data_IF_574499473111
#
_entry.id   IF_574499473111
#
_cell.length_a   1.000
_cell.length_b   1.000
_cell.length_c   1.000
_cell.angle_alpha   90.00
_cell.angle_beta   90.00
_cell.angle_gamma   90.00
#
_symmetry.space_group_name_H-M   'P 1'
#
loop_
_entity.id
_entity.type
_entity.pdbx_description
1 polymer ?
#
# COMPACT_ATOMS: atom_id res chain seq x y z
N UNK A 1 -7.50 12.30 10.54
CA UNK A 1 -6.42 12.20 11.97
C UNK A 1 -6.62 10.39 12.48
N UNK A 2 -4.85 10.00 12.39
CA UNK A 2 -4.54 8.72 12.80
C UNK A 2 -5.29 8.27 14.03
N UNK A 3 -5.35 7.00 14.44
CA UNK A 3 -5.80 6.24 15.60
C UNK A 3 -4.78 6.60 16.43
N UNK A 4 -5.10 6.49 18.04
CA UNK A 4 -3.91 6.42 19.26
C UNK A 4 -4.37 5.96 19.98
N UNK A 5 -3.86 5.01 20.23
CA UNK A 5 -4.30 3.53 21.40
C UNK A 5 -4.46 4.27 22.99
N UNK A 6 -3.38 5.29 23.10
CA UNK A 6 -3.34 6.13 24.23
C UNK A 6 -4.39 6.84 24.62
N UNK A 7 -4.91 7.52 23.17
CA UNK A 7 -6.16 8.21 23.45
C UNK A 7 -7.45 7.89 23.07
N UNK A 8 -7.96 5.99 23.30
CA UNK A 8 -8.72 5.87 23.39
C UNK A 8 -9.16 4.80 24.41
N UNK A 9 -8.38 5.16 25.50
CA UNK A 9 -9.13 4.52 26.78
C UNK A 9 -10.38 5.55 27.18
N UNK A 10 -10.71 6.71 26.45
CA UNK A 10 -12.11 7.74 26.85
C UNK A 10 -13.19 7.05 25.98
N UNK A 11 -13.50 6.87 24.86
CA UNK A 11 -14.49 6.52 23.96
C UNK A 11 -14.30 5.11 22.99
N UNK A 12 -14.80 4.20 23.34
CA UNK A 12 -14.82 3.29 22.57
C UNK A 12 -16.15 3.27 22.02
N UNK A 13 -16.12 3.92 21.10
CA UNK A 13 -16.56 3.94 19.45
C UNK A 13 -15.91 3.79 18.50
N UNK A 14 -16.09 2.15 17.41
CA UNK A 14 -15.48 1.96 16.46
C UNK A 14 -15.77 3.01 15.47
N UNK A 15 -15.13 3.71 15.25
CA UNK A 15 -15.34 4.99 13.73
C UNK A 15 -14.32 4.27 12.55
N UNK A 16 -15.51 4.18 11.82
CA UNK A 16 -15.11 3.67 10.28
C UNK A 16 -14.15 4.93 9.92
N UNK A 17 -12.73 4.69 10.08
CA UNK A 17 -12.32 5.36 9.22
C UNK A 17 -11.51 5.38 7.46
N UNK A 18 -11.81 6.30 7.10
CA UNK A 18 -11.57 5.47 5.45
C UNK A 18 -10.33 6.37 4.88
N UNK A 19 -9.87 7.56 5.35
CA UNK A 19 -9.06 7.89 4.97
C UNK A 19 -8.04 8.49 6.25
N UNK A 20 -6.77 8.21 6.49
CA UNK A 20 -5.84 9.34 6.78
C UNK A 20 -5.35 10.46 6.34
N UNK A 21 -5.33 10.72 5.42
CA UNK A 21 -4.19 12.17 4.63
C UNK A 21 -5.46 13.24 5.19
N UNK A 22 -4.98 14.14 6.41
CA UNK A 22 -5.19 15.29 6.61
C UNK A 22 -4.96 16.59 4.96
N UNK A 23 -5.68 17.66 5.48
CA UNK A 23 -5.38 18.97 4.16
C UNK A 23 -4.32 19.21 4.53
N UNK A 24 -2.85 19.26 4.11
CA UNK A 24 -1.79 19.86 4.71
C UNK A 24 -1.15 18.78 5.48
N UNK A 25 -0.60 17.49 4.86
CA UNK A 25 0.14 16.54 5.80
C UNK A 25 1.59 17.30 5.78
N UNK A 26 2.15 17.38 7.16
CA UNK A 26 3.49 17.98 7.94
C UNK A 26 4.57 16.60 8.16
N UNK A 27 5.12 16.60 6.89
CA UNK A 27 6.84 15.36 7.01
C UNK A 27 7.62 15.72 7.81
N UNK A 28 8.07 14.24 8.16
CA UNK A 28 9.04 14.30 8.86
C UNK A 28 10.21 13.52 8.19
N UNK A 29 11.34 13.83 8.06
CA UNK A 29 12.35 12.79 7.79
C UNK A 29 13.36 12.20 8.99
N UNK A 30 13.22 11.79 9.32
CA UNK A 30 13.49 10.65 10.99
C UNK A 30 14.79 9.19 10.62
N UNK A 31 15.25 9.72 11.63
CA UNK A 31 17.31 9.03 11.19
C UNK A 31 17.26 8.00 12.64
N UNK A 32 18.36 7.67 12.89
CA UNK A 32 18.78 7.73 14.20
C UNK A 32 19.32 8.53 15.12
N UNK A 33 19.36 9.50 14.59
CA UNK A 33 19.90 11.18 15.09
C UNK A 33 18.81 11.95 15.55
N UNK A 34 17.84 12.17 14.49
CA UNK A 34 16.40 12.54 14.84
C UNK A 34 15.24 12.73 14.30
N UNK A 35 14.86 13.68 14.30
CA UNK A 35 13.76 14.01 13.57
C UNK A 35 13.86 15.62 12.67
N UNK A 36 14.02 15.52 11.74
CA UNK A 36 13.81 16.90 10.93
C UNK A 36 12.35 16.93 9.79
N UNK A 37 11.64 18.45 9.84
CA UNK A 37 10.67 18.49 9.07
C UNK A 37 11.30 19.06 7.91
N UNK A 38 10.27 18.39 7.03
CA UNK A 38 10.47 17.94 5.38
C UNK A 38 9.27 19.27 4.96
N UNK A 39 9.91 20.46 4.28
CA UNK A 39 9.09 21.14 3.47
C UNK A 39 9.19 21.06 1.83
N UNK A 40 8.22 20.62 0.86
CA UNK A 40 8.71 20.86 -0.33
C UNK A 40 8.95 22.47 -1.11
N UNK A 41 9.78 22.38 -2.12
CA UNK A 41 9.77 23.67 -2.76
C UNK A 41 8.75 23.84 -3.10
N UNK A 42 8.49 25.21 -3.84
CA UNK A 42 6.99 25.43 -4.77
C UNK A 42 7.57 25.12 -6.24
N UNK A 43 6.43 24.26 -6.82
CA UNK A 43 6.38 23.71 -8.13
C UNK A 43 6.89 22.49 -8.12
N UNK A 44 6.98 21.72 -6.55
CA UNK A 44 7.13 20.14 -6.42
C UNK A 44 6.20 18.87 -7.10
N UNK A 45 5.60 19.06 -7.65
CA UNK A 45 4.60 18.17 -8.84
C UNK A 45 4.51 16.58 -8.41
N UNK A 46 5.71 16.16 -7.81
CA UNK A 46 6.52 14.77 -8.13
C UNK A 46 6.21 14.37 -6.63
N UNK A 47 4.87 14.51 -5.92
CA UNK A 47 3.73 14.35 -4.90
C UNK A 47 3.10 12.85 -5.16
N UNK A 48 3.45 11.52 -5.86
CA UNK A 48 2.58 10.63 -5.48
C UNK A 48 2.94 10.10 -4.08
N UNK A 49 1.80 10.05 -3.22
CA UNK A 49 1.89 9.78 -1.83
C UNK A 49 2.80 9.08 -1.28
N UNK A 50 4.09 9.89 -0.61
CA UNK A 50 4.94 9.59 0.33
C UNK A 50 3.82 8.94 1.41
N UNK A 51 4.90 8.26 1.54
CA UNK A 51 4.13 6.96 2.93
C UNK A 51 4.85 7.23 4.11
N UNK A 52 4.51 6.86 5.30
CA UNK A 52 5.40 7.04 6.39
C UNK A 52 5.82 5.37 6.42
N UNK A 53 7.05 5.34 6.44
CA UNK A 53 8.03 4.16 6.05
C UNK A 53 9.19 3.90 5.41
N UNK A 54 8.68 4.95 4.65
CA UNK A 54 9.52 4.69 3.12
C UNK A 54 11.11 5.51 3.61
N UNK A 55 11.74 4.77 3.01
CA UNK A 55 13.38 5.13 2.91
C UNK A 55 13.64 5.58 1.53
N UNK A 56 13.95 6.69 1.43
CA UNK A 56 14.45 7.55 0.41
C UNK A 56 15.18 8.31 0.30
N UNK A 57 16.20 9.09 -0.63
CA UNK A 57 16.99 10.05 -0.47
C UNK A 57 16.18 11.27 -1.11
N UNK A 58 16.74 13.08 -0.28
CA UNK A 58 16.17 13.84 -0.47
C UNK A 58 16.95 14.84 -0.88
N UNK A 59 16.94 15.38 -1.64
CA UNK A 59 17.95 16.72 -2.24
C UNK A 59 17.35 17.66 -1.83
N UNK A 60 18.02 18.90 -1.11
CA UNK A 60 17.58 20.02 -0.95
C UNK A 60 18.63 20.70 -0.11
N UNK A 61 17.84 21.90 0.84
CA UNK A 61 18.53 22.71 1.73
C UNK A 61 18.14 23.18 2.93
N UNK A 62 19.42 23.01 4.29
CA UNK A 62 18.86 23.29 5.71
C UNK A 62 18.18 25.01 5.77
N UNK A 63 17.16 25.32 5.87
CA UNK A 63 16.62 26.81 6.33
C UNK A 63 17.27 26.97 7.91
N UNK A 64 17.08 28.13 7.87
CA UNK A 64 17.38 28.72 8.89
C UNK A 64 16.28 28.61 10.77
N UNK A 65 15.30 27.93 10.42
CA UNK A 65 14.44 27.27 10.63
C UNK A 65 14.36 26.24 11.13
N UNK A 66 15.23 25.16 11.28
CA UNK A 66 15.69 23.59 11.27
C UNK A 66 14.44 22.75 10.40
N UNK A 67 14.05 23.08 9.25
CA UNK A 67 13.41 22.49 8.15
C UNK A 67 14.14 22.35 7.15
N UNK A 68 14.24 20.99 6.69
CA UNK A 68 14.63 20.94 5.21
C UNK A 68 13.84 21.11 3.86
N UNK A 69 14.25 22.10 2.97
CA UNK A 69 13.62 22.42 1.77
C UNK A 69 13.67 21.18 0.68
N UNK A 70 12.94 20.64 0.43
CA UNK A 70 13.55 19.86 -0.46
C UNK A 70 12.99 19.79 -1.85
N UNK A 71 13.78 19.90 -2.53
CA UNK A 71 13.51 20.02 -4.31
C UNK A 71 13.84 19.03 -5.10
N UNK A 72 14.46 17.97 -4.80
CA UNK A 72 14.13 16.56 -5.63
C UNK A 72 14.28 15.22 -4.05
N UNK A 73 13.73 14.33 -5.02
CA UNK A 73 13.29 13.06 -4.30
C UNK A 73 13.95 11.81 -5.19
N UNK A 74 14.30 11.09 -4.44
CA UNK A 74 15.84 9.98 -5.24
C UNK A 74 14.88 8.77 -4.67
N UNK A 75 14.47 7.84 -5.41
CA UNK A 75 13.68 6.63 -5.42
C UNK A 75 15.00 5.77 -5.55
N UNK A 76 14.89 4.53 -4.97
CA UNK A 76 15.80 3.15 -4.53
C UNK A 76 15.41 2.61 -6.29
N UNK A 77 16.52 2.64 -6.99
CA UNK A 77 17.12 2.02 -7.98
C UNK A 77 16.12 0.49 -8.11
N UNK A 78 15.79 0.48 -9.24
CA UNK A 78 15.01 -0.42 -9.76
C UNK A 78 15.76 -1.99 -9.33
N UNK A 79 15.38 -3.21 -8.53
CA UNK A 79 15.94 -4.11 -8.75
C UNK A 79 16.31 -5.06 -9.88
N UNK A 80 17.36 -5.58 -9.90
CA UNK A 80 17.96 -5.84 -11.38
C UNK A 80 17.09 -7.02 -11.58
N UNK A 81 16.43 -6.75 -12.69
CA UNK A 81 15.15 -7.48 -13.64
C UNK A 81 15.93 -8.72 -13.98
N UNK A 82 15.65 -10.29 -12.98
CA UNK A 82 15.97 -11.73 -13.49
C UNK A 82 15.41 -11.52 -15.19
N UNK A 83 16.23 -11.61 -16.25
CA UNK A 83 15.50 -11.55 -17.43
C UNK A 83 15.00 -13.40 -17.44
N UNK A 84 13.30 -13.41 -16.97
CA UNK A 84 12.78 -14.85 -17.89
C UNK A 84 12.37 -15.07 -18.82
N UNK A 85 13.24 -16.25 -19.60
CA UNK A 85 13.07 -17.12 -20.54
C UNK A 85 11.45 -17.35 -20.61
N UNK A 86 10.82 -17.09 -21.31
CA UNK A 86 9.17 -17.56 -21.23
C UNK A 86 9.66 -18.84 -22.15
N UNK A 87 9.26 -20.25 -21.53
CA UNK A 87 9.32 -21.49 -22.15
C UNK A 87 7.85 -21.29 -22.56
N UNK A 88 7.86 -22.40 -23.75
CA UNK A 88 6.49 -22.09 -24.87
C UNK A 88 5.44 -23.03 -24.35
N UNK A 89 5.16 -22.65 -23.06
CA UNK A 89 3.57 -22.86 -22.85
C UNK A 89 2.82 -22.29 -21.86
N UNK A 90 2.02 -21.48 -22.18
CA UNK A 90 1.23 -20.70 -22.22
C UNK A 90 -0.12 -20.84 -21.31
N UNK A 91 0.59 -21.40 -20.22
CA UNK A 91 -0.41 -22.06 -19.05
C UNK A 91 -0.97 -20.80 -18.36
N UNK A 92 -2.17 -21.17 -18.55
CA UNK A 92 -3.28 -19.97 -17.71
C UNK A 92 -3.09 -20.16 -16.26
N UNK A 93 -3.22 -18.27 -15.56
CA UNK A 93 -3.14 -18.83 -14.18
C UNK A 93 -4.60 -17.72 -13.73
N UNK A 94 -5.60 -18.77 -13.32
CA UNK A 94 -6.08 -17.40 -12.48
C UNK A 94 -6.04 -16.63 -11.09
N UNK A 95 -6.20 -15.77 -11.14
CA UNK A 95 -5.75 -14.87 -9.63
C UNK A 95 -7.39 -14.27 -9.32
N UNK A 96 -7.91 -14.52 -8.45
CA UNK A 96 -8.85 -14.20 -7.81
C UNK A 96 -8.10 -13.43 -6.35
N UNK A 97 -9.51 -12.45 -6.02
CA UNK A 97 -9.07 -11.66 -4.45
C UNK A 97 -10.80 -11.15 -3.73
N UNK A 98 -10.25 -11.26 -2.43
CA UNK A 98 -11.48 -11.19 -1.46
C UNK A 98 -12.51 -11.80 -2.38
N UNK A 99 -13.17 -13.36 -2.76
CA UNK A 99 -13.70 -14.02 -2.98
C UNK A 99 -15.06 -14.03 -1.91
N UNK A 100 -14.76 -13.73 -0.64
CA UNK A 100 -15.66 -13.42 0.40
C UNK A 100 -16.67 -14.83 0.50
N UNK A 101 -15.92 -16.30 0.42
CA UNK A 101 -16.66 -17.55 0.28
C UNK A 101 -17.52 -17.53 1.37
N UNK A 102 -18.69 -17.48 1.16
CA UNK A 102 -19.73 -17.72 2.76
C UNK A 102 -20.92 -18.60 1.48
N UNK A 103 -22.01 -18.73 2.29
CA UNK A 103 -23.35 -19.74 1.82
C UNK A 103 -24.11 -19.29 0.92
N UNK A 104 -24.02 -18.00 0.89
CA UNK A 104 -25.14 -17.21 -0.08
C UNK A 104 -24.38 -16.72 -1.42
N UNK A 105 -22.97 -17.15 -1.86
CA UNK A 105 -22.14 -17.08 -3.29
C UNK A 105 -21.11 -18.11 -3.28
N UNK A 106 -21.15 -19.34 -2.19
CA UNK A 106 -20.73 -20.31 -2.80
C UNK A 106 -21.27 -20.98 -4.06
N UNK A 107 -22.28 -21.15 -4.45
CA UNK A 107 -22.76 -22.29 -5.34
C UNK A 107 -22.64 -21.08 -6.85
N UNK A 108 -22.59 -19.47 -6.59
CA UNK A 108 -21.80 -19.13 -7.87
C UNK A 108 -20.35 -19.07 -7.77
N UNK A 109 -19.57 -19.58 -6.99
CA UNK A 109 -18.26 -19.71 -6.99
C UNK A 109 -18.11 -21.03 -7.44
N UNK A 110 -18.51 -21.87 -7.17
CA UNK A 110 -18.60 -23.21 -8.49
C UNK A 110 -18.93 -23.23 -9.58
N UNK A 111 -19.95 -22.37 -10.09
CA UNK A 111 -19.84 -22.24 -11.48
C UNK A 111 -18.63 -21.58 -11.99
N UNK A 112 -17.84 -20.82 -11.67
CA UNK A 112 -16.16 -20.60 -11.93
C UNK A 112 -15.57 -21.21 -11.61
N UNK A 113 -15.28 -22.01 -10.64
CA UNK A 113 -14.30 -23.12 -10.58
C UNK A 113 -14.36 -24.08 -11.77
N UNK A 114 -16.11 -24.29 -11.67
CA UNK A 114 -15.94 -25.60 -12.80
C UNK A 114 -15.73 -24.96 -13.91
N UNK A 115 -16.34 -23.86 -14.44
CA UNK A 115 -15.89 -23.34 -16.17
C UNK A 115 -14.08 -23.40 -16.26
N UNK A 116 -13.22 -22.97 -14.78
CA UNK A 116 -11.75 -22.97 -15.33
C UNK A 116 -10.84 -24.09 -14.74
N UNK A 117 -12.09 -25.38 -14.44
CA UNK A 117 -11.16 -26.47 -13.48
C UNK A 117 -10.00 -26.98 -15.14
N UNK A 118 -10.42 -26.67 -16.11
CA UNK A 118 -8.93 -27.61 -17.30
C UNK A 118 -8.45 -26.52 -18.01
N UNK A 119 -9.07 -25.30 -17.75
CA UNK A 119 -8.54 -24.07 -18.74
C UNK A 119 -7.16 -23.41 -17.62
N UNK A 120 -6.69 -24.11 -16.59
CA UNK A 120 -6.07 -23.18 -15.73
C UNK A 120 -5.15 -24.00 -15.58
N UNK A 121 -4.15 -24.03 -15.27
CA UNK A 121 -2.93 -24.54 -14.45
C UNK A 121 -2.74 -24.39 -12.73
N UNK A 122 -2.92 -22.93 -12.28
CA UNK A 122 -2.85 -22.80 -10.75
C UNK A 122 -3.88 -22.09 -10.74
N UNK A 123 -4.54 -21.55 -9.52
CA UNK A 123 -5.42 -20.73 -8.45
C UNK A 123 -4.50 -19.67 -7.80
N UNK A 124 -4.50 -18.92 -8.04
CA UNK A 124 -3.80 -17.69 -6.78
C UNK A 124 -4.84 -17.06 -6.08
N UNK A 125 -5.38 -17.52 -4.83
CA UNK A 125 -6.62 -16.96 -3.86
C UNK A 125 -5.59 -15.40 -3.25
N UNK A 126 -5.45 -14.22 -3.21
CA UNK A 126 -5.26 -13.28 -2.33
C UNK A 126 -6.16 -12.39 -1.56
N UNK A 127 -5.55 -11.96 -0.44
CA UNK A 127 -6.53 -11.50 0.50
C UNK A 127 -7.75 -12.38 1.35
N UNK A 128 -8.69 -11.55 1.89
CA UNK A 128 -9.89 -12.14 2.47
C UNK A 128 -10.70 -12.96 1.88
N UNK A 129 -10.55 -14.64 2.04
CA UNK A 129 -11.12 -15.28 0.69
C UNK A 129 -11.97 -15.75 1.61
N UNK A 130 -12.05 -15.88 2.69
CA UNK A 130 -13.68 -17.10 3.76
C UNK A 130 -14.57 -15.22 4.28
N UNK A 131 -15.55 -15.74 3.89
CA UNK A 131 -16.75 -14.73 5.16
C UNK A 131 -16.81 -15.07 6.16
N UNK A 132 -16.91 -14.60 7.23
CA UNK A 132 -17.29 -14.54 9.18
C UNK A 132 -19.28 -15.25 8.63
N UNK A 133 -19.68 -16.29 8.28
CA UNK A 133 -20.84 -16.39 8.56
C UNK A 133 -21.23 -15.27 9.49
N UNK A 134 -22.35 -14.47 8.75
CA UNK A 134 -23.62 -14.42 9.47
C UNK A 134 -24.38 -15.53 9.16
#
# INVERSE_FOLDING_TARGET
>A
AKPSVLKENNEIQKKHVSCYVDDGPVYYLQDRSGNLELVFAPGFDKLPALLTGMVLGFVGKLTTRARFECCDVVFPSPLKNQSYVLEGSADRVLIASNCMINRGNIEKLKVIADYCRDKIKALILIGDNFGTSE
#
